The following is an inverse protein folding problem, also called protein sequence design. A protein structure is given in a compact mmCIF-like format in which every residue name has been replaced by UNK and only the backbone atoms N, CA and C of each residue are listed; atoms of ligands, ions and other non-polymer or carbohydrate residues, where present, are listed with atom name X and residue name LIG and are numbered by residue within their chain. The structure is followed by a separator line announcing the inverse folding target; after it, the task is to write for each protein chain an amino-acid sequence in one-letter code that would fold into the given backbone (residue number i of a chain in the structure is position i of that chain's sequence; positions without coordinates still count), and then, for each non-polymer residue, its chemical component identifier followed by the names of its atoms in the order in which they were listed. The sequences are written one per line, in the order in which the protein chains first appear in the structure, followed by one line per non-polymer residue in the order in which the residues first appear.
data_IF_983458464248
#
_entry.id   IF_983458464248
#
_cell.length_a   1.000
_cell.length_b   1.000
_cell.length_c   1.000
_cell.angle_alpha   90.00
_cell.angle_beta   90.00
_cell.angle_gamma   90.00
#
_symmetry.space_group_name_H-M   'P 1'
#
loop_
_entity.id
_entity.type
_entity.pdbx_description
1 polymer ?
#
# COMPACT_ATOMS: atom_id res chain seq x y z
N UNK A 1 -8.06 23.24 -0.89
CA UNK A 1 -8.42 21.89 -0.14
C UNK A 1 -8.00 21.13 -1.69
N UNK A 2 -8.33 21.40 -2.73
CA UNK A 2 -7.69 20.56 -3.98
C UNK A 2 -6.37 19.74 -3.83
N UNK A 3 -5.47 21.10 -3.67
CA UNK A 3 -4.28 20.74 -3.99
C UNK A 3 -3.42 20.01 -2.63
N UNK A 4 -4.47 20.10 -1.91
CA UNK A 4 -4.11 18.87 -0.66
C UNK A 4 -4.58 17.47 -1.02
N UNK A 5 -5.49 17.21 -1.88
CA UNK A 5 -6.00 16.30 -2.00
C UNK A 5 -4.91 15.75 -3.23
N UNK A 6 -4.80 16.50 -4.41
CA UNK A 6 -3.75 16.47 -5.27
C UNK A 6 -2.36 15.55 -4.61
N UNK A 7 -1.78 16.46 -3.85
CA UNK A 7 -0.73 15.79 -3.17
C UNK A 7 -0.37 14.87 -2.11
N UNK A 8 -2.04 14.40 -1.95
CA UNK A 8 -2.14 12.88 -1.35
C UNK A 8 -1.84 11.92 -2.37
N UNK A 9 -2.94 12.68 -3.73
CA UNK A 9 -3.01 10.72 -4.97
C UNK A 9 -1.32 11.19 -5.27
N UNK A 10 -0.73 12.02 -5.44
CA UNK A 10 0.90 11.89 -5.68
C UNK A 10 1.38 11.54 -5.07
N UNK A 11 1.44 11.58 -3.47
CA UNK A 11 2.41 10.93 -2.29
C UNK A 11 2.35 9.05 -2.70
N UNK A 12 0.77 8.97 -2.43
CA UNK A 12 0.51 7.74 -2.85
C UNK A 12 1.24 6.90 -3.81
N UNK A 13 1.16 7.26 -5.23
CA UNK A 13 1.78 7.07 -6.08
C UNK A 13 2.83 6.90 -6.36
N UNK A 14 3.81 7.76 -5.80
CA UNK A 14 5.26 7.71 -6.08
C UNK A 14 5.86 6.77 -4.61
N UNK A 15 5.19 6.66 -3.77
CA UNK A 15 5.56 5.72 -2.14
C UNK A 15 5.25 4.23 -2.76
N UNK A 16 4.56 3.88 -3.29
CA UNK A 16 3.49 2.82 -3.95
C UNK A 16 4.74 2.30 -5.18
N UNK A 17 5.08 3.13 -5.94
CA UNK A 17 5.74 3.11 -6.76
C UNK A 17 8.12 2.56 -6.35
N UNK A 18 7.50 3.61 -5.67
CA UNK A 18 8.98 3.48 -4.52
C UNK A 18 9.56 2.06 -3.68
N UNK A 19 7.78 1.37 -3.08
CA UNK A 19 8.24 -0.05 -1.94
C UNK A 19 8.07 -1.04 -3.22
N UNK A 20 7.77 -1.04 -4.38
CA UNK A 20 7.45 -2.10 -5.10
C UNK A 20 8.42 -2.30 -6.84
N UNK A 21 8.97 -1.26 -6.74
CA UNK A 21 9.83 -1.75 -8.03
C UNK A 21 11.60 -0.73 -7.13
N UNK A 22 11.92 -0.52 -6.50
CA UNK A 22 12.90 0.00 -5.94
C UNK A 22 13.63 -0.03 -4.73
N UNK A 23 12.49 -0.60 -3.99
CA UNK A 23 12.90 -0.94 -2.42
C UNK A 23 12.30 -2.69 -2.63
N UNK A 24 12.00 -3.30 -3.43
CA UNK A 24 11.57 -4.89 -3.67
C UNK A 24 12.62 -5.96 -2.99
N UNK A 25 13.85 -5.41 -3.16
CA UNK A 25 14.74 -6.46 -2.48
C UNK A 25 15.50 -5.64 -1.50
N UNK A 26 15.35 -5.06 -1.09
CA UNK A 26 16.10 -4.15 0.00
C UNK A 26 15.03 -4.46 1.13
N UNK A 27 16.54 -4.51 2.35
CA UNK A 27 15.92 -4.72 4.02
C UNK A 27 15.11 -3.30 4.03
N UNK A 28 14.31 -3.61 5.11
CA UNK A 28 14.15 -1.89 5.72
C UNK A 28 13.44 -2.36 6.87
N UNK A 29 12.89 -0.95 7.81
CA UNK A 29 12.72 -1.13 9.48
C UNK A 29 11.06 -1.53 9.12
N UNK A 30 10.41 -2.14 8.18
CA UNK A 30 9.07 -1.86 7.76
C UNK A 30 8.58 -3.65 7.52
N UNK A 31 9.77 -3.92 7.10
CA UNK A 31 8.93 -5.77 6.79
C UNK A 31 9.08 -6.23 7.95
N UNK A 32 8.13 -7.15 8.10
CA UNK A 32 7.44 -8.06 8.65
C UNK A 32 8.52 -9.34 8.73
N UNK A 33 8.83 -9.40 10.42
CA UNK A 33 9.32 -10.29 11.16
C UNK A 33 11.13 -10.06 11.22
N UNK A 34 11.75 -11.01 10.31
CA UNK A 34 13.61 -11.29 10.20
C UNK A 34 13.25 -10.61 8.55
N UNK A 35 12.10 -10.42 7.77
CA UNK A 35 12.58 -10.25 6.13
C UNK A 35 13.72 -9.18 5.87
N UNK A 36 14.21 -9.25 4.54
CA UNK A 36 14.97 -8.51 3.94
C UNK A 36 14.44 -8.13 2.72
N UNK A 37 13.46 -8.93 1.99
CA UNK A 37 12.83 -8.56 0.47
C UNK A 37 11.03 -8.76 1.05
N UNK A 38 10.84 -8.27 -0.01
CA UNK A 38 9.26 -8.42 -0.26
C UNK A 38 9.07 -10.00 -0.08
N UNK A 39 9.72 -10.61 -0.92
CA UNK A 39 9.60 -12.18 -1.19
C UNK A 39 9.50 -12.42 0.13
N UNK A 40 10.45 -12.65 1.26
CA UNK A 40 10.93 -12.74 2.94
C UNK A 40 9.81 -12.68 3.37
N UNK A 41 9.36 -11.43 3.25
CA UNK A 41 8.28 -10.92 4.05
C UNK A 41 6.94 -11.45 3.72
N UNK A 42 6.30 -11.93 2.76
CA UNK A 42 5.51 -12.70 2.15
C UNK A 42 5.21 -14.15 2.71
N UNK A 43 6.23 -14.75 2.42
CA UNK A 43 7.11 -15.79 3.35
C UNK A 43 6.52 -16.09 4.94
N UNK A 44 6.95 -14.99 5.46
CA UNK A 44 7.10 -14.95 6.83
C UNK A 44 6.04 -15.19 7.34
N UNK A 45 4.58 -14.69 5.96
CA UNK A 45 3.02 -14.14 6.28
C UNK A 45 2.24 -15.71 6.22
N UNK A 46 3.27 -16.53 6.02
CA UNK A 46 2.73 -17.95 5.56
C UNK A 46 2.03 -18.10 3.90
N UNK A 47 2.64 -16.49 2.51
CA UNK A 47 2.06 -16.58 1.85
C UNK A 47 2.74 -16.91 0.46
N UNK A 48 2.29 -17.46 -0.58
CA UNK A 48 2.82 -17.74 -1.61
C UNK A 48 3.53 -16.44 -2.04
N UNK A 49 4.51 -16.82 -2.82
CA UNK A 49 5.30 -15.99 -4.16
C UNK A 49 3.86 -15.83 -5.12
N UNK A 50 2.88 -16.56 -5.67
CA UNK A 50 1.85 -15.90 -6.58
C UNK A 50 1.32 -14.66 -6.15
N UNK A 51 0.43 -14.81 -4.54
CA UNK A 51 0.07 -13.65 -3.70
C UNK A 51 0.85 -12.60 -3.87
N UNK A 52 2.23 -12.81 -3.14
CA UNK A 52 2.82 -11.71 -3.50
C UNK A 52 2.42 -10.50 -4.78
N UNK A 53 2.77 -11.36 -5.71
CA UNK A 53 3.10 -11.00 -7.02
C UNK A 53 1.32 -10.23 -7.61
N UNK A 54 0.04 -10.58 -7.21
CA UNK A 54 -0.98 -10.50 -7.30
C UNK A 54 -1.43 -9.13 -6.29
N UNK A 55 -0.71 -9.37 -5.15
CA UNK A 55 -1.15 -8.29 -4.21
C UNK A 55 -0.20 -6.83 -4.44
N UNK A 56 0.69 -7.17 -5.21
CA UNK A 56 1.74 -6.48 -6.00
C UNK A 56 0.86 -5.81 -6.82
N UNK A 57 1.09 -6.55 -7.99
CA UNK A 57 -0.17 -5.52 -9.21
C UNK A 57 -1.30 -4.84 -9.03
N UNK A 58 -2.10 -5.31 -7.90
CA UNK A 58 -3.32 -5.05 -7.58
C UNK A 58 -2.58 -3.42 -6.64
N UNK A 59 -2.05 -3.19 -5.63
CA UNK A 59 -0.89 -2.39 -5.25
C UNK A 59 -1.11 -0.96 -5.95
N UNK A 60 0.08 -1.44 -7.27
CA UNK A 60 0.52 -0.68 -8.32
C UNK A 60 -0.59 -0.20 -8.89
N UNK A 61 -1.94 -1.37 -9.66
CA UNK A 61 -2.94 -0.79 -10.16
C UNK A 61 -3.56 0.61 -9.35
N UNK A 62 -3.85 -0.01 -8.33
CA UNK A 62 -4.71 0.94 -7.54
C UNK A 62 -3.73 2.63 -7.22
N UNK A 63 -2.37 2.59 -7.00
CA UNK A 63 -1.90 3.63 -6.72
C UNK A 63 -1.90 4.36 -8.27
N UNK A 64 -2.01 3.53 -9.67
CA UNK A 64 -1.84 4.28 -10.83
C UNK A 64 -3.23 4.82 -11.19
N UNK A 65 -4.49 4.15 -10.52
CA UNK A 65 -5.47 4.70 -10.85
C UNK A 65 -5.73 6.01 -9.98
N UNK A 66 -5.84 5.84 -8.71
CA UNK A 66 -5.27 7.03 -7.69
C UNK A 66 -4.96 8.31 -8.68
N UNK A 67 -3.56 8.19 -8.98
CA UNK A 67 -2.99 9.49 -9.87
C UNK A 67 -3.44 9.85 -11.25
N UNK A 68 -4.03 8.79 -12.30
CA UNK A 68 -5.16 9.62 -12.86
C UNK A 68 -6.84 10.19 -12.38
N UNK A 69 -7.13 9.91 -11.74
CA UNK A 69 -8.26 10.48 -10.59
C UNK A 69 -7.76 11.90 -10.66
N UNK A 70 -7.12 12.04 -10.83
CA UNK A 70 -6.39 13.75 -10.59
C UNK A 70 -7.32 14.07 -12.33
N UNK A 71 -6.98 13.68 -13.24
CA UNK A 71 -7.53 13.79 -14.10
C UNK A 71 -9.53 13.43 -14.80
N UNK A 72 -9.83 12.31 -13.79
CA UNK A 72 -11.01 11.35 -14.46
C UNK A 72 -11.30 11.15 -12.64
N UNK A 73 -12.17 12.05 -11.95
CA UNK A 73 -12.60 11.67 -10.39
C UNK A 73 -13.07 10.27 -10.50
N UNK A 74 -13.90 9.87 -10.92
CA UNK A 74 -15.08 8.55 -10.54
C UNK A 74 -13.74 7.70 -10.63
N UNK A 75 -12.37 7.64 -10.98
CA UNK A 75 -11.51 6.71 -10.67
C UNK A 75 -11.28 6.45 -9.12
N UNK A 76 -11.36 7.97 -8.49
CA UNK A 76 -10.94 7.89 -7.06
C UNK A 76 -11.55 7.23 -6.14
N UNK A 77 -12.66 6.99 -6.13
CA UNK A 77 -13.52 5.98 -4.68
C UNK A 77 -12.86 4.61 -5.49
N UNK A 78 -13.12 3.69 -6.30
CA UNK A 78 -12.91 2.42 -6.41
C UNK A 78 -11.13 2.35 -6.51
N UNK A 79 -10.35 3.15 -6.89
CA UNK A 79 -8.88 2.91 -6.56
C UNK A 79 -9.03 3.20 -5.51
N UNK A 80 -9.02 3.75 -4.40
CA UNK A 80 -8.77 4.06 -2.96
C UNK A 80 -9.53 3.30 -1.80
N UNK A 81 -10.86 2.65 -2.40
CA UNK A 81 -10.98 1.78 -2.06
C UNK A 81 -10.66 0.25 -2.10
N UNK A 82 -9.99 0.18 -3.26
CA UNK A 82 -8.93 -1.08 -3.30
C UNK A 82 -7.45 -0.88 -2.41
N UNK A 83 -7.01 0.33 -3.05
CA UNK A 83 -5.71 0.55 -1.95
C UNK A 83 -6.43 0.22 -0.38
N UNK A 84 -7.42 0.92 -0.19
CA UNK A 84 -7.83 0.74 1.66
C UNK A 84 -7.27 -1.14 2.04
N UNK A 85 -8.68 -1.46 1.01
CA UNK A 85 -8.54 -2.92 1.27
C UNK A 85 -7.54 -3.95 1.63
N UNK A 86 -6.07 -3.81 0.82
CA UNK A 86 -5.33 -4.04 0.79
C UNK A 86 -3.95 -3.29 1.73
N UNK A 87 -4.05 -2.17 2.06
CA UNK A 87 -4.06 -1.76 3.28
C UNK A 87 -4.22 -2.50 4.75
N UNK A 88 -5.42 -2.57 4.88
CA UNK A 88 -6.02 -3.49 5.87
C UNK A 88 -5.56 -5.01 6.18
N UNK A 89 -5.32 -5.34 5.31
CA UNK A 89 -4.57 -7.25 4.69
C UNK A 89 -3.65 -7.00 5.63
N UNK A 90 -2.68 -5.87 4.83
CA UNK A 90 -1.49 -5.90 5.50
C UNK A 90 -1.19 -5.61 6.67
N UNK A 91 -2.21 -4.85 7.44
CA UNK A 91 -1.77 -4.41 8.88
C UNK A 91 -2.15 -5.89 9.38
N UNK A 92 -3.11 -6.37 9.22
CA UNK A 92 -3.72 -7.73 9.69
C UNK A 92 -2.47 -9.02 9.62
N UNK A 93 -1.48 -8.55 8.50
CA UNK A 93 -0.26 -9.50 8.67
C UNK A 93 0.40 -9.76 9.28
N UNK A 94 1.07 -8.10 9.49
CA UNK A 94 1.67 -7.48 10.57
C UNK A 94 1.11 -8.28 11.95
N UNK A 95 -0.33 -7.68 12.05
CA UNK A 95 -0.50 -8.53 13.73
C UNK A 95 -0.61 -9.70 14.27
N UNK A 96 -0.42 -10.77 12.70
CA UNK A 96 -0.65 -12.27 12.72
C UNK A 96 0.94 -12.70 13.10
N UNK A 97 1.75 -12.18 12.12
CA UNK A 97 3.15 -12.39 12.51
C UNK A 97 3.55 -11.54 13.87
N UNK A 98 3.08 -10.90 14.96
CA UNK A 98 3.26 -10.01 15.78
C UNK A 98 4.39 -9.55 16.02
N UNK A 99 4.28 -8.60 14.91
CA UNK A 99 5.13 -7.47 14.56
C UNK A 99 4.98 -5.99 15.92
N UNK A 100 5.85 -5.54 16.02
CA UNK A 100 5.80 -4.52 16.73
C UNK A 100 5.19 -3.48 15.82
N UNK A 101 3.40 -2.28 16.33
CA UNK A 101 2.68 -1.98 16.06
C UNK A 101 3.70 -0.97 14.89
N UNK A 102 4.92 -0.37 14.83
CA UNK A 102 5.15 0.34 14.46
C UNK A 102 6.12 -0.32 12.98
N UNK A 103 5.77 -1.40 12.27
CA UNK A 103 6.16 -2.02 11.38
C UNK A 103 5.05 -1.56 10.22
N UNK A 104 3.91 -1.85 11.02
CA UNK A 104 2.31 -1.38 10.56
C UNK A 104 2.38 -0.06 9.95
N UNK A 105 3.32 0.95 10.67
CA UNK A 105 3.02 2.06 10.50
C UNK A 105 2.57 2.86 8.63
N UNK A 106 3.94 2.37 8.06
CA UNK A 106 3.29 2.62 6.34
C UNK A 106 2.39 2.49 6.08
N UNK A 107 1.55 0.95 6.27
CA UNK A 107 0.34 0.46 6.08
C UNK A 107 -1.06 1.39 6.61
N UNK A 108 -1.01 1.44 7.69
CA UNK A 108 -1.59 2.55 8.63
C UNK A 108 -1.89 3.99 7.44
N UNK A 109 -0.84 4.27 7.70
CA UNK A 109 -0.82 5.66 6.71
C UNK A 109 -1.49 5.57 5.82
N UNK A 110 -1.25 4.97 4.17
CA UNK A 110 -1.73 4.36 3.29
C UNK A 110 -3.30 4.38 3.57
N UNK A 111 -3.49 3.54 4.58
CA UNK A 111 -5.13 3.36 5.30
C UNK A 111 -5.75 4.53 5.30
N UNK A 112 -5.38 5.76 6.39
CA UNK A 112 -6.09 6.53 6.40
C UNK A 112 -5.58 7.70 5.17
N UNK A 113 -5.07 7.84 4.92
CA UNK A 113 -4.82 8.89 3.18
C UNK A 113 -5.71 8.29 2.66
N UNK A 114 -6.02 6.47 1.78
CA UNK A 114 -6.80 6.06 1.19
C UNK A 114 -8.34 6.61 1.14
N UNK A 115 -8.60 6.06 3.41
CA UNK A 115 -9.59 6.93 3.23
C UNK A 115 -10.29 7.89 3.26
N UNK A 116 -9.45 9.36 3.54
CA UNK A 116 -9.47 10.63 3.03
C UNK A 116 -10.03 10.49 1.66
N UNK A 117 -9.23 10.13 0.73
CA UNK A 117 -9.55 10.32 -0.32
C UNK A 117 -11.43 9.86 -0.71
N UNK A 118 -11.41 8.36 -0.18
CA UNK A 118 -12.75 8.28 -0.25
C UNK A 118 -14.05 9.03 -0.06
N UNK A 119 -13.81 9.61 1.15
CA UNK A 119 -14.80 10.70 1.95
C UNK A 119 -14.65 11.77 0.94
N UNK A 120 -13.81 12.33 0.43
CA UNK A 120 -13.32 13.41 0.41
C UNK A 120 -13.54 13.53 -1.63
N UNK A 121 -13.61 12.32 -2.64
CA UNK A 121 -13.33 12.70 -3.81
C UNK A 121 -15.02 11.97 -3.79
#
# INVERSE_FOLDING_TARGET
MEYVLTGIKVFIFLSIINVWFFRFNKATTWRGGSAKSMKEEFEVYGLSETLMYLVGALKVISAILILASIWFPSLTIPAAGTMAVLMAGAISMHVKVQDPIKRSFPAFSFLVLSVVLIFAG
#
